data_IF_284795927368
#
_entry.id   IF_284795927368
#
_cell.length_a   1.000
_cell.length_b   1.000
_cell.length_c   1.000
_cell.angle_alpha   90.00
_cell.angle_beta   90.00
_cell.angle_gamma   90.00
#
_symmetry.space_group_name_H-M   'P 1'
#
loop_
_entity.id
_entity.type
_entity.pdbx_description
1 polymer ?
#
# COMPACT_ATOMS: atom_id res chain seq x y z
N UNK A 1 -3.44 8.45 -6.11
CA UNK A 1 -3.68 9.11 -4.68
C UNK A 1 -2.77 8.15 -3.54
N UNK A 2 -1.76 7.23 -3.92
CA UNK A 2 -0.94 6.44 -3.32
C UNK A 2 0.50 7.35 -2.97
N UNK A 3 0.61 8.38 -3.86
CA UNK A 3 1.94 9.23 -3.03
C UNK A 3 1.36 10.04 -2.25
N UNK A 4 0.46 9.65 -1.02
CA UNK A 4 0.67 10.44 0.07
C UNK A 4 0.77 9.58 1.09
N UNK A 5 0.87 8.13 0.71
CA UNK A 5 1.40 7.42 1.77
C UNK A 5 3.07 7.30 1.95
N UNK A 6 3.61 7.45 0.77
CA UNK A 6 5.20 7.10 0.56
C UNK A 6 5.88 8.28 1.13
N UNK A 7 4.88 9.78 1.47
CA UNK A 7 4.93 11.05 2.43
C UNK A 7 4.36 10.74 3.86
N UNK A 8 3.95 10.25 4.00
CA UNK A 8 3.15 10.18 5.98
C UNK A 8 4.03 8.89 6.89
N UNK A 9 5.58 8.54 6.34
CA UNK A 9 6.48 8.07 6.97
C UNK A 9 6.20 9.34 8.01
N UNK A 10 6.20 9.12 9.85
CA UNK A 10 6.42 10.00 10.82
C UNK A 10 7.74 10.47 11.13
N UNK A 11 8.50 9.54 10.48
CA UNK A 11 10.43 9.72 11.04
C UNK A 11 11.28 10.44 10.08
N UNK A 12 10.41 10.34 8.47
CA UNK A 12 11.37 11.39 7.77
C UNK A 12 11.29 13.01 7.39
N UNK A 13 12.73 13.41 7.47
CA UNK A 13 12.94 14.63 7.27
C UNK A 13 12.38 14.86 5.89
N UNK A 14 12.12 16.78 5.72
CA UNK A 14 12.24 16.92 4.41
C UNK A 14 13.17 16.82 3.53
N UNK A 15 14.73 16.65 3.88
CA UNK A 15 15.24 16.51 2.88
C UNK A 15 14.96 14.87 2.58
N UNK A 16 15.29 13.70 3.41
CA UNK A 16 14.92 12.51 3.19
C UNK A 16 14.10 11.93 2.56
N UNK A 17 12.76 12.88 2.66
CA UNK A 17 11.35 12.79 1.73
C UNK A 17 11.78 13.37 0.30
N UNK A 18 12.49 13.93 -0.08
CA UNK A 18 12.89 15.00 -1.22
C UNK A 18 14.09 13.99 -1.92
N UNK A 19 15.26 13.25 -1.04
CA UNK A 19 16.16 12.10 -1.64
C UNK A 19 15.22 11.01 -2.05
N UNK A 20 14.23 10.56 -1.02
CA UNK A 20 13.41 9.29 -1.99
C UNK A 20 12.43 9.72 -3.13
N UNK A 21 12.11 10.45 -3.21
CA UNK A 21 11.48 11.37 -4.63
C UNK A 21 12.27 11.43 -5.79
N UNK A 22 13.61 11.75 -5.48
CA UNK A 22 14.43 11.47 -6.40
C UNK A 22 14.99 10.35 -6.88
N UNK A 23 15.37 9.38 -5.72
CA UNK A 23 15.58 8.56 -6.60
C UNK A 23 14.36 7.35 -6.96
N UNK A 24 13.36 8.01 -6.17
CA UNK A 24 11.67 7.03 -6.77
C UNK A 24 11.95 7.35 -8.17
N UNK A 25 12.16 8.88 -8.68
CA UNK A 25 11.57 8.83 -9.94
C UNK A 25 12.98 8.32 -10.77
N UNK A 26 14.21 8.69 -10.64
CA UNK A 26 14.52 7.63 -11.42
C UNK A 26 14.70 6.28 -11.52
N UNK A 27 14.31 5.51 -10.56
CA UNK A 27 13.85 4.10 -11.16
C UNK A 27 12.31 3.76 -11.58
N UNK A 28 11.47 5.05 -11.88
CA UNK A 28 11.00 5.07 -12.64
C UNK A 28 11.16 5.15 -14.09
N UNK A 29 12.08 6.21 -14.73
CA UNK A 29 12.43 6.60 -15.95
C UNK A 29 13.46 5.50 -16.17
N UNK A 30 14.24 4.21 -15.15
CA UNK A 30 14.60 3.17 -15.87
C UNK A 30 13.66 2.18 -15.91
N UNK A 31 12.64 1.79 -15.65
CA UNK A 31 11.76 1.48 -15.85
C UNK A 31 11.05 1.22 -17.50
N UNK A 32 11.11 2.77 -18.46
CA UNK A 32 10.53 2.45 -19.71
C UNK A 32 9.08 3.17 -19.64
N UNK A 33 8.62 2.74 -18.31
CA UNK A 33 7.06 3.10 -18.45
C UNK A 33 6.78 4.71 -17.71
N UNK A 34 6.58 5.44 -19.13
CA UNK A 34 6.06 7.13 -18.32
C UNK A 34 4.86 6.94 -17.15
N UNK A 35 5.30 7.31 -15.88
CA UNK A 35 4.70 7.20 -14.72
C UNK A 35 3.16 7.81 -14.74
N UNK A 36 3.34 8.40 -16.28
CA UNK A 36 1.71 9.50 -16.14
C UNK A 36 0.58 9.37 -15.63
N UNK A 37 0.41 8.22 -15.40
CA UNK A 37 -0.93 8.22 -14.43
C UNK A 37 -1.56 6.92 -13.65
N UNK A 38 -0.31 5.84 -13.60
CA UNK A 38 -0.54 4.79 -13.18
C UNK A 38 0.02 4.71 -11.30
N UNK A 39 -0.71 4.45 -10.44
CA UNK A 39 -0.64 4.67 -8.98
C UNK A 39 0.87 3.65 -8.61
N UNK A 40 2.29 4.27 -8.73
CA UNK A 40 3.47 3.17 -8.75
C UNK A 40 3.05 2.13 -7.32
N UNK A 41 2.58 2.78 -6.52
CA UNK A 41 2.14 1.74 -5.52
C UNK A 41 1.51 0.44 -5.73
N UNK A 42 0.48 0.77 -6.89
CA UNK A 42 -0.34 -0.66 -7.35
C UNK A 42 0.62 -1.15 -8.27
N UNK A 43 1.33 -0.51 -8.56
CA UNK A 43 2.64 -1.42 -9.74
C UNK A 43 3.21 -2.15 -8.61
N UNK A 44 3.95 -1.50 -7.65
CA UNK A 44 4.64 -2.61 -6.42
C UNK A 44 4.17 -3.60 -6.00
N UNK A 45 2.56 -3.89 -5.79
CA UNK A 45 1.89 -5.06 -5.49
C UNK A 45 2.16 -6.37 -6.25
N UNK A 46 2.59 -5.86 -7.75
CA UNK A 46 3.10 -7.02 -8.77
C UNK A 46 4.60 -7.55 -8.52
N UNK A 47 5.24 -7.34 -7.25
CA UNK A 47 6.14 -7.75 -6.73
C UNK A 47 6.13 -8.34 -5.74
N UNK A 48 5.43 -8.25 -4.91
CA UNK A 48 5.20 -8.43 -3.37
C UNK A 48 4.26 -9.90 -3.31
N UNK A 49 5.04 -10.56 -2.53
CA UNK A 49 4.16 -12.15 -2.47
C UNK A 49 2.45 -11.80 -1.74
N UNK A 50 1.63 -12.98 -2.06
CA UNK A 50 0.36 -12.52 -1.63
C UNK A 50 0.16 -12.58 -0.27
N UNK A 51 0.72 -12.88 0.50
CA UNK A 51 0.53 -12.40 1.83
C UNK A 51 1.30 -10.85 2.52
N UNK A 52 2.42 -10.58 1.78
CA UNK A 52 3.24 -8.90 1.72
C UNK A 52 1.85 -8.22 0.86
N UNK A 53 1.15 -8.67 0.13
CA UNK A 53 0.75 -7.24 -0.79
C UNK A 53 -0.96 -7.65 0.30
N UNK A 54 -0.76 -8.46 0.66
CA UNK A 54 -2.34 -8.32 1.96
C UNK A 54 -2.00 -7.17 2.89
N UNK A 55 -1.46 -7.95 3.64
CA UNK A 55 -0.64 -6.99 4.80
C UNK A 55 -0.61 -5.35 4.14
N UNK A 56 0.15 -5.11 3.05
CA UNK A 56 0.12 -3.63 2.77
C UNK A 56 -1.18 -3.24 2.26
N UNK A 57 -2.27 -3.71 2.12
CA UNK A 57 -3.65 -3.49 1.30
C UNK A 57 -4.23 -3.07 3.19
N UNK A 58 -4.47 -3.81 3.78
CA UNK A 58 -4.61 -4.36 5.29
C UNK A 58 -4.55 -2.88 6.15
N UNK A 59 -3.00 -2.44 5.91
CA UNK A 59 -2.34 -0.90 6.24
C UNK A 59 -2.90 -0.20 5.67
N UNK A 60 -2.86 0.23 4.72
CA UNK A 60 -3.68 1.32 3.90
C UNK A 60 -5.09 1.70 4.08
N UNK A 61 -5.83 0.37 4.25
CA UNK A 61 -7.10 0.52 4.90
C UNK A 61 -7.49 0.97 5.86
N UNK A 62 -6.35 0.46 7.25
CA UNK A 62 -6.56 1.25 7.91
C UNK A 62 -6.06 2.65 8.20
N UNK A 63 -5.19 3.20 7.30
CA UNK A 63 -4.70 4.59 7.51
C UNK A 63 -5.93 5.48 6.90
N UNK A 64 -6.54 4.59 5.78
CA UNK A 64 -7.92 5.39 4.62
C UNK A 64 -8.91 5.55 5.66
N UNK A 65 -9.43 4.62 6.42
CA UNK A 65 -10.67 4.85 7.86
C UNK A 65 -9.87 6.20 8.57
N UNK A 66 -9.25 5.44 9.08
CA UNK A 66 -8.36 7.07 10.38
C UNK A 66 -8.65 8.61 9.47
N UNK A 67 -8.20 8.27 8.21
CA UNK A 67 -8.19 9.83 7.51
C UNK A 67 -9.54 9.82 7.52
N UNK A 68 -11.03 9.35 6.66
CA UNK A 68 -12.33 9.47 7.15
C UNK A 68 -12.37 10.20 8.81
N UNK A 69 -12.22 9.71 9.62
CA UNK A 69 -12.44 9.52 11.10
C UNK A 69 -11.97 10.59 11.32
N UNK A 70 -10.81 11.35 11.18
CA UNK A 70 -10.13 12.81 11.23
C UNK A 70 -11.00 14.03 10.65
N UNK A 71 -11.59 13.68 8.82
CA UNK A 71 -12.20 14.29 8.73
C UNK A 71 -13.87 15.08 8.91
N UNK A 72 -14.15 13.47 9.50
CA UNK A 72 -15.61 13.46 9.88
C UNK A 72 -15.62 14.53 11.39
N UNK A 73 -14.29 14.89 12.08
CA UNK A 73 -14.29 15.37 13.62
C UNK A 73 -14.10 16.87 13.09
N UNK A 74 -13.79 17.19 12.46
CA UNK A 74 -13.52 18.40 11.73
C UNK A 74 -14.50 19.22 11.24
N UNK A 75 -15.88 18.71 10.79
CA UNK A 75 -17.11 18.76 10.46
C UNK A 75 -18.09 19.51 11.39
N UNK A 76 -17.78 18.71 12.91
CA UNK A 76 -18.40 19.01 13.85
C UNK A 76 -18.04 20.45 14.17
N UNK A 77 -16.81 20.76 14.17
CA UNK A 77 -16.32 22.18 15.34
C UNK A 77 -16.48 23.53 14.58
N UNK A 78 -16.71 23.30 13.27
CA UNK A 78 -16.54 24.97 12.03
C UNK A 78 -17.92 25.07 11.90
N UNK A 79 -18.37 26.10 12.50
CA UNK A 79 -19.73 27.40 11.59
C UNK A 79 -19.58 28.42 10.61
N UNK A 80 -18.38 28.10 10.33
CA UNK A 80 -18.20 29.25 9.06
C UNK A 80 -17.12 28.45 8.04
N UNK A 81 -17.26 27.36 7.74
CA UNK A 81 -15.99 27.10 6.82
C UNK A 81 -16.21 28.14 5.41
N UNK A 82 -15.29 28.14 4.55
CA UNK A 82 -14.73 28.99 3.16
C UNK A 82 -15.65 28.11 2.32
N UNK A 83 -16.49 28.54 1.43
CA UNK A 83 -16.58 27.51 0.49
C UNK A 83 -15.56 26.53 -0.41
N UNK A 84 -14.22 27.33 -0.76
CA UNK A 84 -13.55 26.30 -1.40
C UNK A 84 -12.78 25.68 -0.11
N UNK A 85 -13.00 25.59 0.97
CA UNK A 85 -12.55 24.30 1.91
C UNK A 85 -13.30 23.49 1.74
N UNK A 86 -14.49 23.75 1.80
CA UNK A 86 -15.36 22.55 1.81
C UNK A 86 -15.92 22.04 0.23
N UNK A 87 -15.53 22.36 -0.99
CA UNK A 87 -15.33 21.72 -2.24
C UNK A 87 -13.79 20.79 -1.91
N UNK A 88 -12.48 21.36 -1.49
CA UNK A 88 -11.46 20.27 -1.58
C UNK A 88 -11.98 19.30 -0.13
N UNK A 89 -12.69 19.54 0.90
CA UNK A 89 -12.92 18.28 1.38
C UNK A 89 -13.69 17.48 1.10
N UNK A 90 -14.97 18.15 0.44
CA UNK A 90 -15.98 17.28 -0.40
C UNK A 90 -15.32 16.22 -1.34
N UNK A 91 -14.04 16.86 -2.28
CA UNK A 91 -13.36 15.98 -2.94
C UNK A 91 -12.27 14.91 -2.31
N UNK A 92 -11.84 15.22 -1.35
CA UNK A 92 -11.12 14.38 -0.67
C UNK A 92 -11.70 13.34 0.25
N UNK A 93 -13.01 13.36 0.82
CA UNK A 93 -14.20 12.48 0.89
C UNK A 93 -14.53 11.58 0.64
N UNK A 94 -14.23 11.91 -1.27
CA UNK A 94 -15.03 11.08 -2.70
C UNK A 94 -13.98 10.12 -2.70
N UNK A 95 -13.11 10.60 -2.39
CA UNK A 95 -11.73 10.37 -2.78
C UNK A 95 -10.91 9.17 -1.91
N UNK A 96 -11.18 9.39 -0.72
CA UNK A 96 -11.45 8.24 0.53
C UNK A 96 -12.46 7.25 0.69
N UNK A 97 -13.53 7.50 -0.24
CA UNK A 97 -14.56 7.22 0.36
C UNK A 97 -14.41 5.83 -0.93
N UNK A 98 -14.33 6.28 -2.26
CA UNK A 98 -13.62 5.22 -3.37
C UNK A 98 -12.68 4.34 -3.31
N UNK A 99 -11.42 4.88 -2.64
CA UNK A 99 -10.53 3.88 -2.20
C UNK A 99 -10.80 2.71 -1.01
N UNK A 100 -11.81 3.11 0.03
CA UNK A 100 -12.23 2.49 1.35
C UNK A 100 -12.81 1.18 0.15
N UNK A 101 -13.62 1.51 -0.62
CA UNK A 101 -14.60 0.74 -1.05
C UNK A 101 -13.65 -0.61 -2.11
N UNK A 102 -12.61 0.17 -2.17
CA UNK A 102 -11.75 -0.32 -3.41
C UNK A 102 -11.12 -1.37 -2.58
N UNK A 103 -9.88 -1.23 -1.51
CA UNK A 103 -9.22 -1.78 -0.91
C UNK A 103 -10.17 -3.13 -0.15
N UNK A 104 -11.45 -2.70 0.03
CA UNK A 104 -12.42 -3.28 1.12
C UNK A 104 -12.20 -5.03 -0.54
N UNK A 105 -12.53 -4.36 -1.21
CA UNK A 105 -13.01 -5.49 -2.09
C UNK A 105 -11.90 -6.22 -2.44
N UNK A 106 -10.96 -5.72 -3.10
CA UNK A 106 -9.51 -6.04 -3.65
C UNK A 106 -8.94 -6.77 -2.27
N UNK A 107 -8.88 -6.63 -0.87
CA UNK A 107 -8.77 -7.64 0.59
C UNK A 107 -9.21 -8.70 0.34
N UNK A 108 -11.10 -8.83 0.21
CA UNK A 108 -11.44 -9.79 -0.47
C UNK A 108 -11.34 -10.98 -0.87
N UNK A 109 -10.73 -10.69 -2.35
CA UNK A 109 -10.61 -10.94 -3.75
C UNK A 109 -9.45 -11.54 -3.06
N UNK A 110 -8.16 -11.38 -2.40
CA UNK A 110 -7.13 -11.86 -2.82
C UNK A 110 -6.99 -13.02 -1.33
N UNK A 111 -7.92 -12.60 0.07
CA UNK A 111 -8.38 -13.93 0.42
C UNK A 111 -8.91 -14.49 0.10
N UNK A 112 -9.79 -14.63 -0.77
CA UNK A 112 -10.64 -15.93 -1.48
C UNK A 112 -9.95 -16.62 -2.41
N UNK A 113 -8.30 -15.72 -3.22
CA UNK A 113 -7.58 -16.66 -3.89
C UNK A 113 -6.23 -17.55 -3.29
N UNK A 114 -6.83 -17.39 -1.93
CA UNK A 114 -5.67 -18.12 -0.93
C UNK A 114 -6.39 -19.46 -0.32
N UNK A 115 -6.75 -20.02 -1.24
CA UNK A 115 -6.93 -21.60 -0.67
C UNK A 115 -6.36 -22.24 -1.23
N UNK A 116 -4.92 -22.76 -0.54
CA UNK A 116 -4.61 -24.18 -0.64
C UNK A 116 -3.31 -23.87 -1.14
N UNK A 117 -2.44 -23.03 -0.57
CA UNK A 117 -0.91 -24.02 -0.13
C UNK A 117 -0.51 -23.37 0.76
N UNK A 118 0.06 -24.62 2.25
CA UNK A 118 0.78 -25.85 1.70
C UNK A 118 -0.18 -27.17 2.51
N UNK A 119 0.41 -28.14 1.88
CA UNK A 119 0.37 -29.71 1.94
C UNK A 119 1.57 -29.61 2.18
N UNK A 120 2.74 -29.70 3.26
CA UNK A 120 3.48 -30.74 2.54
C UNK A 120 5.42 -30.19 1.86
N UNK A 121 5.75 -29.72 2.09
CA UNK A 121 7.32 -29.90 1.51
C UNK A 121 7.82 -30.65 2.91
N UNK A 122 7.62 -31.35 3.18
CA UNK A 122 8.78 -32.26 4.26
C UNK A 122 9.58 -33.15 3.40
N UNK A 123 10.63 -32.24 2.65
CA UNK A 123 11.62 -32.48 2.49
C UNK A 123 12.72 -33.19 3.79
N UNK A 124 12.25 -34.78 4.01
CA UNK A 124 13.34 -35.83 4.30
C UNK A 124 14.19 -36.02 3.42
N UNK A 125 14.95 -35.43 2.76
CA UNK A 125 16.49 -35.83 2.12
C UNK A 125 17.42 -36.42 3.19
N UNK A 126 17.23 -37.75 3.61
CA UNK A 126 18.79 -38.63 3.81
C UNK A 126 19.87 -38.05 3.72
N UNK A 127 20.18 -38.46 5.39
CA UNK A 127 21.63 -38.65 5.11
C UNK A 127 22.05 -39.80 4.28
N UNK A 128 22.77 -39.27 3.24
CA UNK A 128 23.73 -40.24 2.82
C UNK A 128 25.00 -40.10 2.73
N UNK A 129 25.59 -40.79 4.32
CA UNK A 129 27.05 -41.48 4.86
C UNK A 129 27.40 -42.12 3.47
N UNK A 130 28.95 -41.53 2.71
CA UNK A 130 29.78 -41.49 2.02
C UNK A 130 31.03 -42.19 3.18
N UNK A 131 31.05 -43.43 3.98
CA UNK A 131 31.84 -44.09 4.24
C UNK A 131 32.52 -44.84 3.59
N UNK A 132 33.65 -44.35 3.01
CA UNK A 132 34.72 -45.06 2.44
C UNK A 132 36.05 -45.69 3.20
N UNK A 133 36.01 -46.58 3.93
CA UNK A 133 37.35 -46.41 4.29
C UNK A 133 38.95 -47.42 3.15
N UNK A 134 40.33 -47.44 3.14
CA UNK A 134 41.15 -47.94 2.88
C UNK A 134 41.66 -46.86 1.87
#
# INVERSE_FOLDING_TARGET
MWQIICLCLPAVTPSERQRFFALFRNALHASGREADEMDLSLFFLHTLSSQEALTVLEERLHLVVRSQELMGQQRAMESARDIRQWVIDDHLRTLLSAEHEWLKRTIAQLQNVQPDQEPGSSHATSEQVCSVYD
#
